data_IF_783837853966
#
_entry.id   IF_783837853966
#
_cell.length_a   1.000
_cell.length_b   1.000
_cell.length_c   1.000
_cell.angle_alpha   90.00
_cell.angle_beta   90.00
_cell.angle_gamma   90.00
#
_symmetry.space_group_name_H-M   'P 1'
#
loop_
_entity.id
_entity.type
_entity.pdbx_description
1 polymer ?
#
# COMPACT_ATOMS: atom_id res chain seq x y z
N UNK A 1 4.47 13.89 9.33
CA UNK A 1 5.01 13.06 8.51
C UNK A 1 5.06 13.11 7.01
N UNK A 2 6.23 12.99 6.35
CA UNK A 2 6.64 13.28 5.11
C UNK A 2 5.96 12.17 4.37
N UNK A 3 5.87 12.28 3.18
CA UNK A 3 5.58 11.19 2.44
C UNK A 3 6.70 9.69 1.92
N UNK A 4 8.02 10.51 2.00
CA UNK A 4 9.50 9.58 1.88
C UNK A 4 9.31 8.73 2.95
N UNK A 5 9.11 9.38 4.33
CA UNK A 5 9.12 8.74 5.34
C UNK A 5 8.12 7.56 5.68
N UNK A 6 6.59 7.21 5.26
CA UNK A 6 5.58 6.95 5.17
C UNK A 6 6.41 5.36 4.25
N UNK A 7 6.74 5.80 2.62
CA UNK A 7 7.30 4.52 1.54
C UNK A 7 8.41 3.31 2.57
N UNK A 8 9.24 4.75 3.21
CA UNK A 8 10.22 3.59 3.98
C UNK A 8 9.76 2.80 5.11
N UNK A 9 8.43 3.48 6.38
CA UNK A 9 8.26 2.20 6.84
C UNK A 9 7.50 1.01 6.45
N UNK A 10 6.62 1.17 5.03
CA UNK A 10 6.03 0.10 4.45
C UNK A 10 7.14 -0.53 4.41
N UNK A 11 8.04 -0.24 3.57
CA UNK A 11 9.16 -1.05 2.77
C UNK A 11 10.15 -2.07 4.17
N UNK A 12 10.23 -1.33 5.16
CA UNK A 12 10.93 -2.08 6.49
C UNK A 12 10.03 -3.01 6.79
N UNK A 13 8.24 -2.79 7.02
CA UNK A 13 7.53 -3.50 7.41
C UNK A 13 7.71 -4.86 6.48
N UNK A 14 7.24 -4.94 5.52
CA UNK A 14 6.96 -5.60 3.91
C UNK A 14 8.84 -6.34 4.13
N UNK A 15 9.27 -6.11 4.45
CA UNK A 15 10.80 -6.72 4.64
C UNK A 15 10.75 -7.76 5.80
N UNK A 16 10.19 -7.08 6.81
CA UNK A 16 9.88 -8.22 8.28
C UNK A 16 9.39 -8.85 7.97
N UNK A 17 8.01 -8.82 7.78
CA UNK A 17 7.31 -10.09 6.95
C UNK A 17 7.59 -11.06 5.99
N UNK A 18 8.47 -10.85 4.88
CA UNK A 18 9.46 -11.66 4.74
C UNK A 18 10.29 -12.56 4.96
N UNK A 19 10.73 -11.89 5.77
CA UNK A 19 12.51 -12.68 6.84
C UNK A 19 11.07 -13.62 7.68
N UNK A 20 9.87 -13.24 8.38
CA UNK A 20 9.12 -14.31 9.34
C UNK A 20 8.56 -15.49 8.22
N UNK A 21 8.40 -15.03 7.14
CA UNK A 21 7.72 -16.13 5.86
C UNK A 21 9.04 -17.28 5.52
N UNK A 22 10.09 -16.49 5.09
CA UNK A 22 10.95 -17.08 4.61
C UNK A 22 11.96 -18.35 5.86
N UNK A 23 12.00 -17.70 7.29
CA UNK A 23 12.61 -18.09 8.29
C UNK A 23 11.85 -19.55 9.29
N UNK A 24 10.07 -18.85 8.71
CA UNK A 24 9.21 -19.78 9.22
C UNK A 24 9.54 -21.38 8.22
N UNK A 25 9.59 -21.12 7.18
CA UNK A 25 9.35 -22.13 6.16
C UNK A 25 10.53 -22.96 6.65
N UNK A 26 12.05 -22.24 6.53
CA UNK A 26 13.16 -23.04 6.61
C UNK A 26 13.56 -23.78 7.80
N UNK A 27 13.10 -23.42 8.90
CA UNK A 27 13.14 -23.65 10.31
C UNK A 27 12.11 -24.53 10.56
N UNK A 28 11.06 -25.21 9.95
CA UNK A 28 9.95 -25.77 10.09
C UNK A 28 9.01 -25.31 11.13
N UNK A 29 9.14 -23.92 11.40
CA UNK A 29 8.51 -23.58 12.54
C UNK A 29 7.08 -23.05 12.66
N UNK A 30 6.33 -23.81 12.93
CA UNK A 30 4.65 -23.47 13.22
C UNK A 30 4.49 -22.01 13.73
N UNK A 31 5.31 -21.85 14.95
CA UNK A 31 5.16 -20.96 15.27
C UNK A 31 5.30 -19.37 14.48
N UNK A 32 6.56 -19.21 13.84
CA UNK A 32 6.74 -18.35 12.88
C UNK A 32 5.79 -18.35 11.72
N UNK A 33 5.28 -19.74 10.92
CA UNK A 33 4.73 -19.41 9.91
C UNK A 33 3.09 -19.15 10.24
N UNK A 34 2.72 -19.28 11.58
CA UNK A 34 1.53 -18.46 11.90
C UNK A 34 2.18 -17.12 12.05
N UNK A 35 2.84 -16.43 13.27
CA UNK A 35 3.12 -15.13 13.03
C UNK A 35 3.07 -14.75 11.25
N UNK A 36 3.23 -15.16 10.28
CA UNK A 36 3.69 -14.55 9.01
C UNK A 36 1.93 -14.72 8.40
N UNK A 37 1.76 -15.52 8.98
CA UNK A 37 -0.08 -15.89 8.61
C UNK A 37 -1.01 -14.75 9.40
N UNK A 38 -1.06 -14.64 10.43
CA UNK A 38 -1.53 -13.11 11.27
C UNK A 38 -1.06 -11.86 10.84
N UNK A 39 0.64 -11.41 10.36
CA UNK A 39 0.92 -10.37 9.84
C UNK A 39 0.11 -9.97 8.45
N UNK A 40 -0.10 -11.20 7.93
CA UNK A 40 -0.67 -11.07 6.38
C UNK A 40 -2.06 -10.15 6.61
N UNK A 41 -3.18 -11.22 7.41
CA UNK A 41 -4.34 -11.12 7.74
C UNK A 41 -4.47 -9.51 8.16
N UNK A 42 -3.65 -9.44 9.21
CA UNK A 42 -3.93 -8.02 9.77
C UNK A 42 -3.36 -7.08 8.64
N UNK A 43 -2.55 -7.21 7.81
CA UNK A 43 -2.54 -6.29 6.20
C UNK A 43 -3.63 -6.39 5.32
N UNK A 44 -4.38 -7.10 5.08
CA UNK A 44 -5.63 -7.25 4.63
C UNK A 44 -6.69 -6.63 5.78
N UNK A 45 -6.53 -6.87 6.37
CA UNK A 45 -7.85 -5.73 7.46
C UNK A 45 -7.29 -3.98 7.30
N UNK A 46 -6.60 -3.69 7.05
CA UNK A 46 -5.55 -2.76 7.47
C UNK A 46 -6.18 -2.18 6.01
N UNK A 47 -6.37 -3.02 4.15
CA UNK A 47 -6.09 -3.03 3.50
C UNK A 47 -7.85 -2.46 3.20
N UNK A 48 -8.88 -3.61 3.77
CA UNK A 48 -10.25 -3.14 3.48
C UNK A 48 -10.63 -1.95 4.10
N UNK A 49 -9.93 -1.55 5.47
CA UNK A 49 -10.23 -0.15 6.29
C UNK A 49 -9.90 1.04 5.41
N UNK A 50 -8.36 0.90 4.85
CA UNK A 50 -8.20 2.00 3.93
C UNK A 50 -9.02 2.41 2.87
N UNK A 51 -9.80 0.95 2.27
CA UNK A 51 -10.76 1.25 0.75
C UNK A 51 -11.93 1.86 1.25
N UNK A 52 -12.09 1.24 2.78
CA UNK A 52 -13.68 2.05 3.22
C UNK A 52 -13.44 3.05 3.49
N UNK A 53 -12.37 3.95 4.26
CA UNK A 53 -12.06 5.04 4.69
C UNK A 53 -11.93 6.11 3.22
N UNK A 54 -11.17 5.78 2.16
CA UNK A 54 -10.84 5.94 1.15
C UNK A 54 -12.32 6.44 0.18
N UNK A 55 -13.31 5.57 -0.02
CA UNK A 55 -14.69 6.02 0.18
C UNK A 55 -15.25 6.78 0.33
N UNK A 56 -15.45 6.44 1.62
CA UNK A 56 -16.06 7.04 2.58
C UNK A 56 -15.72 8.75 2.93
N UNK A 57 -14.73 8.87 2.80
CA UNK A 57 -14.17 11.10 2.87
C UNK A 57 -13.52 11.27 1.32
N UNK A 58 -14.23 10.59 0.27
CA UNK A 58 -13.74 10.86 -0.78
C UNK A 58 -14.10 12.60 -1.53
N UNK A 59 -15.24 12.98 -0.80
CA UNK A 59 -15.79 14.18 -0.46
C UNK A 59 -15.09 15.61 -0.02
N UNK A 60 -14.36 14.58 1.46
CA UNK A 60 -13.42 16.03 2.09
C UNK A 60 -12.32 15.89 1.22
N UNK A 61 -11.39 14.69 0.98
CA UNK A 61 -10.59 14.47 0.23
C UNK A 61 -10.35 16.10 -0.76
N UNK A 62 -11.42 15.55 -1.33
CA UNK A 62 -11.54 16.99 -2.21
C UNK A 62 -11.46 18.58 -2.02
N UNK A 63 -12.35 18.69 -0.88
CA UNK A 63 -12.78 20.09 0.01
C UNK A 63 -11.29 20.64 0.27
N UNK A 64 -10.45 19.52 0.97
CA UNK A 64 -9.30 19.77 1.81
C UNK A 64 -7.94 19.70 0.43
N UNK A 65 -7.83 19.54 -0.80
CA UNK A 65 -7.19 19.52 -1.83
C UNK A 65 -7.46 20.93 -2.28
N UNK A 66 -8.65 21.45 -2.70
CA UNK A 66 -9.35 22.73 -2.89
C UNK A 66 -8.56 23.61 -1.73
N UNK A 67 -8.53 23.79 -1.07
CA UNK A 67 -8.05 24.32 0.27
C UNK A 67 -6.85 24.57 0.11
N UNK A 68 -5.83 23.54 0.02
CA UNK A 68 -4.70 23.04 0.32
C UNK A 68 -4.21 23.84 -0.98
N UNK A 69 -4.61 23.88 -2.01
CA UNK A 69 -3.87 24.39 -3.45
C UNK A 69 -4.42 26.13 -3.32
N UNK A 70 -5.45 26.73 -2.96
CA UNK A 70 -5.27 28.11 -2.68
C UNK A 70 -4.45 28.59 -1.45
N UNK A 71 -4.26 27.85 -0.67
CA UNK A 71 -3.37 28.40 0.60
C UNK A 71 -2.12 28.17 0.11
N UNK A 72 -1.48 27.32 -1.13
CA UNK A 72 -0.41 27.32 -1.65
C UNK A 72 -0.34 28.13 -2.85
N UNK A 73 -0.85 28.31 -3.00
CA UNK A 73 -0.71 29.51 -4.36
C UNK A 73 -0.61 31.14 -3.72
N UNK A 74 -1.61 31.38 -2.91
CA UNK A 74 -1.46 32.98 -1.86
C UNK A 74 0.03 32.79 -1.39
N UNK A 75 0.56 31.33 -1.04
CA UNK A 75 1.66 31.56 -0.56
C UNK A 75 3.23 31.44 -1.19
N UNK A 76 2.61 31.02 -2.84
CA UNK A 76 3.36 31.29 -3.85
C UNK A 76 4.54 32.61 -4.21
N UNK A 77 4.50 33.55 -3.67
CA UNK A 77 5.62 34.53 -3.57
C UNK A 77 6.46 34.97 -2.64
N UNK A 78 5.63 33.97 -1.53
CA UNK A 78 6.66 33.95 0.17
C UNK A 78 7.38 32.74 0.14
N UNK A 79 7.40 31.98 -0.32
CA UNK A 79 7.88 30.59 0.01
C UNK A 79 8.42 29.66 -0.95
N UNK A 80 9.64 29.48 -1.13
CA UNK A 80 10.66 28.65 -2.20
C UNK A 80 10.01 27.29 -2.52
N UNK A 81 9.52 26.80 -1.09
CA UNK A 81 8.87 25.09 -0.93
C UNK A 81 7.38 25.23 -2.01
N UNK A 82 6.77 26.44 -1.66
CA UNK A 82 5.50 26.51 -2.60
C UNK A 82 5.35 26.99 -3.57
N UNK A 83 6.52 27.36 -4.67
CA UNK A 83 7.02 27.76 -5.73
C UNK A 83 7.43 26.60 -6.55
N UNK A 84 8.20 26.08 -5.89
CA UNK A 84 8.30 24.74 -6.54
C UNK A 84 7.68 23.51 -6.28
N UNK A 85 6.71 23.36 -5.74
CA UNK A 85 5.53 22.56 -5.96
C UNK A 85 4.54 23.35 -6.90
N UNK A 86 4.15 24.37 -6.83
CA UNK A 86 3.18 24.67 -7.86
C UNK A 86 3.69 24.53 -9.59
N UNK A 87 4.89 24.93 -9.19
CA UNK A 87 5.30 24.69 -10.51
C UNK A 87 5.64 23.89 -11.44
N UNK A 88 6.04 22.24 -10.04
CA UNK A 88 6.05 21.08 -10.96
C UNK A 88 4.59 20.55 -11.42
N UNK A 89 3.69 20.91 -10.35
CA UNK A 89 2.41 20.87 -10.52
C UNK A 89 1.89 21.35 -12.25
N UNK A 90 1.89 22.57 -12.43
CA UNK A 90 1.35 23.29 -13.30
C UNK A 90 2.17 22.47 -14.68
N UNK A 91 3.83 22.33 -14.84
CA UNK A 91 4.09 21.75 -15.69
C UNK A 91 4.13 20.11 -15.97
N UNK A 92 3.61 19.89 -14.76
CA UNK A 92 3.25 18.23 -14.62
C UNK A 92 1.90 17.80 -15.26
N UNK A 93 1.04 18.92 -15.07
CA UNK A 93 -0.27 18.67 -15.70
C UNK A 93 -1.04 19.00 -16.44
N UNK A 94 -0.22 20.57 -17.28
CA UNK A 94 -0.04 21.31 -18.46
C UNK A 94 -1.34 21.97 -17.99
N UNK A 95 -1.37 22.93 -16.60
CA UNK A 95 -2.60 23.31 -16.06
C UNK A 95 -2.00 25.14 -15.64
N UNK A 96 -2.86 25.85 -15.26
CA UNK A 96 -2.74 27.34 -14.36
C UNK A 96 -3.62 27.74 -13.57
N UNK A 97 -3.28 28.10 -12.40
CA UNK A 97 -4.01 28.22 -11.70
C UNK A 97 -4.65 27.04 -10.97
N UNK A 98 -5.65 27.35 -9.54
CA UNK A 98 -6.74 26.59 -8.96
C UNK A 98 -7.73 25.89 -9.94
N UNK A 99 -8.20 27.33 -10.57
CA UNK A 99 -9.44 27.22 -11.45
C UNK A 99 -9.21 27.31 -12.61
N UNK A 100 -7.78 28.56 -12.57
CA UNK A 100 -7.67 29.00 -14.27
C UNK A 100 -6.72 30.22 -13.94
N UNK A 101 -6.30 30.51 -15.09
CA UNK A 101 -4.98 31.58 -15.15
C UNK A 101 -5.34 32.86 -14.12
N UNK A 102 -6.87 33.01 -14.35
CA UNK A 102 -7.27 34.40 -13.48
C UNK A 102 -6.82 34.40 -12.21
N UNK A 103 -6.47 32.85 -11.24
CA UNK A 103 -6.12 32.58 -9.85
C UNK A 103 -4.72 33.40 -9.76
N UNK A 104 -4.07 33.94 -11.10
CA UNK A 104 -2.63 34.53 -10.08
C UNK A 104 -3.14 36.15 -10.33
N UNK A 105 -4.14 37.02 -10.69
CA UNK A 105 -4.65 38.25 -10.49
C UNK A 105 -4.72 38.42 -9.03
N UNK A 106 -3.56 39.48 -8.75
CA UNK A 106 -3.62 39.79 -7.12
C UNK A 106 -2.65 39.01 -6.54
N UNK A 107 -1.66 37.85 -6.89
CA UNK A 107 -0.94 37.53 -6.37
C UNK A 107 0.89 38.11 -6.91
N UNK A 108 0.59 38.10 -8.45
CA UNK A 108 1.67 39.17 -8.72
C UNK A 108 0.84 40.61 -9.05
N UNK A 109 2.08 41.48 -8.85
CA UNK A 109 1.33 42.83 -9.05
C UNK A 109 1.48 43.18 -10.44
N UNK A 110 0.07 43.58 -11.04
CA UNK A 110 -0.57 43.74 -12.44
C UNK A 110 0.47 45.37 -12.82
N UNK A 111 1.04 45.12 -13.72
CA UNK A 111 1.58 46.81 -14.29
C UNK A 111 -0.10 47.00 -14.79
N UNK A 112 -0.39 48.59 -14.91
CA UNK A 112 -1.18 49.07 -14.81
C UNK A 112 -1.90 49.13 -16.35
N UNK A 113 -1.14 49.04 -17.54
CA UNK A 113 -1.17 49.49 -18.97
C UNK A 113 -1.34 48.33 -19.43
N UNK A 114 -1.75 46.83 -19.30
CA UNK A 114 -1.99 45.82 -19.95
C UNK A 114 -2.77 44.78 -19.45
N UNK A 115 -3.48 44.38 -20.36
CA UNK A 115 -4.70 43.72 -19.92
C UNK A 115 -4.71 41.77 -19.94
N UNK A 116 -2.87 41.88 -19.98
CA UNK A 116 -2.40 40.66 -19.88
C UNK A 116 -1.60 40.06 -18.43
N UNK A 117 -2.46 38.97 -18.28
CA UNK A 117 -2.68 38.24 -16.76
C UNK A 117 -1.24 37.73 -16.73
N UNK A 118 -0.45 38.24 -15.53
CA UNK A 118 0.95 37.51 -15.31
C UNK A 118 0.97 36.55 -14.71
N UNK A 119 1.29 35.22 -15.35
CA UNK A 119 1.29 34.16 -15.26
C UNK A 119 3.06 33.74 -14.49
N UNK A 120 3.50 33.12 -13.78
CA UNK A 120 4.94 32.19 -13.39
C UNK A 120 5.22 31.34 -15.12
N UNK A 121 6.20 30.98 -15.09
CA UNK A 121 6.81 30.32 -16.28
C UNK A 121 6.19 28.81 -16.41
N UNK A 122 6.33 27.88 -14.75
CA UNK A 122 5.32 27.21 -15.46
C UNK A 122 3.97 26.75 -15.98
N UNK A 123 3.39 28.13 -15.88
CA UNK A 123 2.03 27.95 -16.65
C UNK A 123 1.90 28.40 -18.17
N UNK A 124 3.36 28.34 -18.93
CA UNK A 124 3.15 29.07 -20.22
C UNK A 124 3.26 27.19 -21.36
N UNK A 125 2.51 27.47 -21.79
CA UNK A 125 2.45 26.06 -22.90
C UNK A 125 3.65 26.67 -24.20
N UNK A 126 3.56 27.43 -24.83
CA UNK A 126 4.71 27.82 -25.35
C UNK A 126 5.72 29.22 -24.69
N UNK A 127 6.82 29.47 -25.03
CA UNK A 127 7.68 30.38 -24.80
C UNK A 127 8.23 30.85 -26.14
N UNK A 128 7.98 32.64 -26.26
CA UNK A 128 8.91 33.17 -27.13
C UNK A 128 10.23 33.94 -26.65
N UNK A 129 11.12 33.05 -26.56
CA UNK A 129 12.06 33.77 -25.74
C UNK A 129 12.09 33.67 -24.23
N UNK A 130 12.11 34.84 -23.56
CA UNK A 130 11.42 34.90 -21.89
C UNK A 130 10.62 35.24 -21.91
N UNK A 131 9.26 35.50 -23.00
CA UNK A 131 7.90 35.75 -23.16
C UNK A 131 7.37 34.98 -23.03
N UNK A 132 5.94 34.62 -22.14
CA UNK A 132 5.19 33.58 -21.99
C UNK A 132 4.24 33.96 -23.38
N UNK A 133 3.96 33.15 -24.64
CA UNK A 133 3.18 33.71 -25.63
C UNK A 133 1.97 32.60 -25.80
N UNK A 134 1.71 31.44 -25.10
CA UNK A 134 0.59 30.93 -24.67
C UNK A 134 0.62 30.34 -23.14
N UNK A 135 -0.41 30.33 -22.72
CA UNK A 135 -0.60 29.80 -21.13
C UNK A 135 -1.56 28.62 -21.42
N UNK A 136 -1.84 28.13 -20.06
CA UNK A 136 -2.60 26.79 -20.26
C UNK A 136 -3.86 27.39 -19.54
N UNK A 137 -4.67 27.46 -20.02
CA UNK A 137 -6.33 27.38 -19.90
C UNK A 137 -7.00 26.67 -18.36
N UNK A 138 -6.99 25.68 -18.53
CA UNK A 138 -6.91 24.44 -17.72
C UNK A 138 -6.80 25.23 -16.52
N UNK A 139 -7.72 24.58 -15.60
CA UNK A 139 -7.23 24.72 -13.94
C UNK A 139 -6.33 23.71 -13.85
N UNK A 140 -5.76 23.83 -12.33
CA UNK A 140 -4.67 22.59 -11.82
C UNK A 140 -5.61 21.75 -11.43
N UNK A 141 -7.39 22.44 -10.78
CA UNK A 141 -7.58 21.42 -9.70
C UNK A 141 -8.79 20.13 -10.73
N UNK A 142 -9.08 20.87 -11.61
CA UNK A 142 -9.84 19.95 -12.88
C UNK A 142 -9.27 19.13 -13.67
N UNK A 143 -7.44 19.27 -13.39
CA UNK A 143 -6.77 18.34 -14.36
C UNK A 143 -6.14 17.21 -13.27
N UNK A 144 -6.01 17.43 -12.53
CA UNK A 144 -5.57 16.82 -11.01
C UNK A 144 -7.06 15.77 -10.41
N UNK A 145 -8.47 16.22 -11.00
CA UNK A 145 -9.38 15.13 -10.43
C UNK A 145 -9.29 14.06 -12.03
N UNK A 146 -9.28 14.78 -13.03
CA UNK A 146 -9.02 14.02 -14.32
C UNK A 146 -7.93 12.80 -14.25
N UNK A 147 -6.98 13.53 -13.71
CA UNK A 147 -5.37 12.51 -13.57
C UNK A 147 -5.80 11.27 -12.23
N UNK A 148 -6.57 11.81 -11.51
CA UNK A 148 -6.60 10.97 -10.15
C UNK A 148 -8.05 10.00 -10.79
N UNK A 149 -8.75 10.37 -11.01
CA UNK A 149 -9.85 9.44 -11.92
C UNK A 149 -9.19 8.09 -12.69
N UNK A 150 -8.15 8.55 -13.76
CA UNK A 150 -7.57 7.71 -14.50
C UNK A 150 -7.23 6.49 -13.44
N UNK A 151 -6.06 7.24 -12.55
CA UNK A 151 -5.30 6.62 -12.27
C UNK A 151 -6.10 5.83 -11.02
N UNK A 152 -6.91 6.11 -10.75
CA UNK A 152 -8.25 5.40 -9.27
C UNK A 152 -8.30 3.93 -9.87
N UNK A 153 -8.41 3.52 -11.34
CA UNK A 153 -8.21 2.45 -11.83
C UNK A 153 -6.93 1.33 -11.84
N UNK A 154 -5.75 2.80 -12.03
CA UNK A 154 -4.39 1.47 -11.55
C UNK A 154 -4.43 1.31 -10.35
N UNK A 155 -5.02 2.29 -9.59
CA UNK A 155 -4.56 1.89 -7.80
C UNK A 155 -5.32 0.87 -7.36
N UNK A 156 -7.10 0.79 -7.77
CA UNK A 156 -7.95 -0.46 -7.20
C UNK A 156 -7.30 -1.84 -8.35
N UNK A 157 -6.90 -1.53 -9.44
CA UNK A 157 -6.07 -3.08 -9.86
C UNK A 157 -4.61 -3.17 -8.99
N UNK A 158 -3.75 -2.80 -8.66
CA UNK A 158 -2.69 -2.73 -7.63
C UNK A 158 -3.52 -3.20 -6.26
N UNK A 159 -4.78 -2.84 -6.01
CA UNK A 159 -5.03 -3.29 -4.09
C UNK A 159 -5.63 -4.35 -4.30
N UNK A 160 -6.59 -4.66 -5.65
CA UNK A 160 -6.97 -6.15 -5.93
C UNK A 160 -5.71 -6.85 -6.16
N UNK A 161 -4.86 -6.61 -6.76
CA UNK A 161 -3.97 -7.58 -6.84
C UNK A 161 -3.03 -8.14 -5.66
N UNK A 162 -3.28 -7.13 -4.84
CA UNK A 162 -1.70 -7.14 -3.51
C UNK A 162 -3.38 -8.03 -2.61
N UNK A 163 -4.21 -7.93 -2.41
CA UNK A 163 -5.26 -8.48 -1.62
C UNK A 163 -5.46 -10.34 -2.32
N UNK A 164 -5.29 -10.25 -3.40
CA UNK A 164 -5.25 -12.14 -4.18
C UNK A 164 -4.21 -12.47 -3.75
N UNK A 165 -2.81 -11.84 -4.04
CA UNK A 165 -1.64 -12.23 -3.13
C UNK A 165 -1.22 -12.43 -1.69
N UNK A 166 -1.95 -11.81 -1.05
CA UNK A 166 -2.28 -11.73 0.50
C UNK A 166 -3.33 -13.21 0.37
N UNK A 167 -4.11 -13.40 -0.20
CA UNK A 167 -5.05 -14.45 0.72
C UNK A 167 -4.51 -15.79 -0.31
N UNK A 168 -3.44 -15.52 -0.78
CA UNK A 168 -2.81 -16.73 -0.91
C UNK A 168 -1.83 -17.17 -0.23
N UNK A 169 -0.66 -16.03 0.15
CA UNK A 169 0.25 -16.26 1.24
C UNK A 169 -0.28 -16.81 2.59
N UNK A 170 -2.15 -16.63 2.71
CA UNK A 170 -2.51 -17.11 3.86
C UNK A 170 -2.77 -18.46 3.53
N UNK A 171 -3.64 -19.07 3.08
CA UNK A 171 -3.79 -19.88 2.11
C UNK A 171 -2.37 -20.89 2.31
N UNK A 172 -0.94 -21.10 1.69
CA UNK A 172 0.04 -21.04 1.69
C UNK A 172 0.49 -21.37 3.04
N UNK A 173 0.26 -19.93 3.79
CA UNK A 173 0.63 -20.12 5.62
C UNK A 173 0.14 -21.28 6.02
N UNK A 174 -1.02 -21.61 5.74
CA UNK A 174 -1.91 -22.66 6.84
C UNK A 174 -1.94 -23.87 6.48
N UNK A 175 -1.50 -23.80 4.98
CA UNK A 175 -0.99 -25.56 4.91
C UNK A 175 0.12 -26.22 4.91
N UNK A 176 1.15 -25.12 4.75
CA UNK A 176 2.38 -25.39 5.71
C UNK A 176 2.30 -25.00 6.81
N UNK A 177 1.87 -24.90 7.66
CA UNK A 177 2.12 -25.02 9.23
C UNK A 177 1.42 -26.26 9.52
N UNK A 178 -0.18 -26.74 8.71
CA UNK A 178 -0.42 -28.04 9.11
C UNK A 178 0.27 -28.78 8.42
N UNK A 179 1.27 -28.53 7.66
CA UNK A 179 2.04 -29.68 7.11
C UNK A 179 3.01 -30.19 7.96
N UNK A 180 3.97 -28.67 8.75
CA UNK A 180 4.49 -29.22 9.62
C UNK A 180 4.31 -29.23 11.02
N UNK A 181 3.04 -29.28 11.53
CA UNK A 181 2.49 -29.57 12.27
C UNK A 181 2.48 -30.97 12.78
N UNK A 182 1.69 -31.57 11.16
CA UNK A 182 1.70 -33.47 10.91
C UNK A 182 2.96 -33.93 10.80
N UNK A 183 4.07 -33.28 10.16
CA UNK A 183 5.73 -33.74 10.12
C UNK A 183 5.62 -33.92 12.14
N UNK A 184 5.43 -33.13 12.70
CA UNK A 184 6.65 -33.02 13.73
C UNK A 184 5.59 -34.31 15.01
N UNK A 185 4.24 -34.17 14.60
CA UNK A 185 3.44 -35.27 14.96
C UNK A 185 4.82 -36.73 14.95
N UNK A 186 4.16 -36.87 13.51
CA UNK A 186 4.42 -38.33 12.76
C UNK A 186 6.18 -38.72 13.25
N UNK A 187 6.79 -37.18 13.31
CA UNK A 187 8.32 -37.96 14.09
C UNK A 187 8.64 -38.53 15.68
N UNK A 188 7.45 -37.62 16.19
CA UNK A 188 7.15 -37.92 17.83
C UNK A 188 6.26 -39.32 17.57
N UNK A 189 5.25 -39.75 16.77
CA UNK A 189 5.48 -41.52 17.18
C UNK A 189 6.49 -42.54 16.72
N UNK A 190 7.02 -41.90 15.57
CA UNK A 190 8.10 -42.92 14.87
C UNK A 190 8.83 -43.09 16.33
N UNK A 191 9.85 -41.75 17.24
CA UNK A 191 10.29 -41.51 18.09
C UNK A 191 9.80 -42.78 18.95
N UNK A 192 8.42 -42.46 19.72
CA UNK A 192 7.80 -43.58 20.62
C UNK A 192 7.72 -44.85 20.47
N UNK A 193 7.94 -45.15 19.17
CA UNK A 193 7.78 -46.61 18.52
C UNK A 193 9.07 -47.39 18.90
N UNK A 194 9.92 -46.17 18.21
CA UNK A 194 11.56 -46.99 18.62
C UNK A 194 11.89 -47.08 20.23
N UNK A 195 11.81 -45.93 20.84
CA UNK A 195 11.90 -46.24 22.06
C UNK A 195 11.00 -47.67 23.34
N UNK A 196 9.91 -47.85 22.42
CA UNK A 196 9.56 -48.69 22.99
C UNK A 196 9.95 -50.02 22.66
N UNK A 197 10.20 -50.24 20.97
CA UNK A 197 10.97 -51.41 20.65
C UNK A 197 12.83 -51.97 21.70
N UNK A 198 13.01 -50.31 22.30
CA UNK A 198 14.35 -50.96 23.43
C UNK A 198 13.90 -50.86 24.25
N UNK A 199 12.72 -51.09 24.87
CA UNK A 199 12.13 -51.07 26.30
C UNK A 199 12.32 -49.99 27.44
N UNK A 200 12.21 -48.82 26.63
CA UNK A 200 13.53 -47.91 27.13
C UNK A 200 12.09 -46.99 28.38
N UNK A 201 10.83 -46.61 27.69
CA UNK A 201 10.08 -46.71 27.77
C UNK A 201 8.65 -46.68 28.83
N UNK A 202 8.08 -46.21 29.41
CA UNK A 202 6.78 -45.77 30.48
C UNK A 202 5.84 -45.71 29.70
N UNK A 203 4.96 -46.29 30.18
CA UNK A 203 3.16 -46.14 29.56
C UNK A 203 2.69 -44.64 29.75
N UNK A 204 3.32 -43.88 30.54
CA UNK A 204 2.54 -42.60 31.19
C UNK A 204 3.26 -41.72 30.02
N UNK A 205 4.33 -41.71 29.19
CA UNK A 205 4.84 -40.23 28.41
C UNK A 205 4.44 -40.79 26.90
N UNK A 206 3.49 -41.78 26.53
CA UNK A 206 2.54 -41.86 25.27
C UNK A 206 2.49 -40.08 24.40
N UNK A 207 2.73 -40.15 23.78
CA UNK A 207 2.61 -38.98 23.06
C UNK A 207 0.83 -38.36 22.70
N UNK A 208 0.68 -37.43 22.69
CA UNK A 208 -0.80 -36.81 22.28
C UNK A 208 -1.08 -36.99 21.05
N UNK A 209 -2.24 -38.05 20.84
CA UNK A 209 -2.70 -39.00 19.79
C UNK A 209 -3.77 -38.38 19.01
N UNK A 210 -4.34 -36.96 19.55
CA UNK A 210 -5.64 -36.76 18.88
C UNK A 210 -5.57 -36.22 17.11
N UNK A 211 -4.46 -35.06 16.58
CA UNK A 211 -4.38 -34.96 15.48
C UNK A 211 -4.18 -36.52 14.50
N UNK A 212 -3.36 -37.62 15.33
CA UNK A 212 -2.95 -38.57 14.49
C UNK A 212 -4.72 -39.72 14.16
N UNK A 213 -5.62 -39.46 15.03
CA UNK A 213 -7.18 -40.10 14.68
C UNK A 213 -7.59 -39.81 13.42
N UNK A 214 -7.39 -38.37 13.35
CA UNK A 214 -7.63 -37.72 12.77
C UNK A 214 -7.57 -38.28 11.06
N UNK A 215 -6.32 -38.12 10.89
CA UNK A 215 -5.44 -38.34 10.05
C UNK A 215 -5.55 -39.67 8.97
N UNK A 216 -5.69 -40.60 9.98
CA UNK A 216 -5.61 -42.24 10.36
C UNK A 216 -7.35 -41.73 8.91
N UNK A 217 -8.16 -41.57 9.67
CA UNK A 217 -9.63 -41.45 8.89
C UNK A 217 -9.56 -40.87 7.94
N UNK A 218 -9.05 -39.75 7.85
CA UNK A 218 -8.86 -39.53 6.50
C UNK A 218 -8.37 -39.99 4.94
N UNK A 219 -7.52 -40.57 5.75
CA UNK A 219 -6.53 -41.21 4.67
C UNK A 219 -7.33 -42.42 4.46
N UNK A 220 -8.32 -43.33 4.82
CA UNK A 220 -9.28 -44.45 5.16
C UNK A 220 -10.37 -44.40 4.11
N UNK A 221 -10.86 -42.95 4.24
CA UNK A 221 -11.75 -42.28 3.68
C UNK A 221 -11.43 -42.03 1.91
N UNK A 222 -9.95 -41.83 1.77
CA UNK A 222 -9.41 -41.61 0.33
C UNK A 222 -8.68 -42.74 -0.61
N UNK A 223 -8.79 -44.07 0.30
CA UNK A 223 -8.43 -45.13 -0.09
C UNK A 223 -9.45 -46.07 -0.50
N UNK A 224 -10.69 -45.69 -0.22
CA UNK A 224 -11.66 -46.85 -0.22
C UNK A 224 -12.77 -46.26 -2.00
#
# INVERSE_FOLDING_TARGET
MSIPSLLVAVGVVMLVVAIFGAIGAFRESTLLTNIYACLLSLVFILEISAAIAGFVLQGQVREMLVRTMNESLGAYAKYDSANTAIDFMQRSLECCGVDGPEDWVGIFPQKETSDAVYVPESCCAELDGLNCSEYFLSGCLDRMHFVIGQSAMMIATGATTVAFVQILGVMCAFMLAKTIRRTKSLRAAKRWQLHQSLGIMNRDDKPDYEDYTQLDKSVTYNTN
#
